data_IF_646897331517
#
_entry.id   IF_646897331517
#
_cell.length_a   1.000
_cell.length_b   1.000
_cell.length_c   1.000
_cell.angle_alpha   90.00
_cell.angle_beta   90.00
_cell.angle_gamma   90.00
#
_symmetry.space_group_name_H-M   'P 1'
#
loop_
_entity.id
_entity.type
_entity.pdbx_description
1 polymer ?
#
# COMPACT_ATOMS: atom_id res chain seq x y z
N UNK A 1 3.02 -0.56 -2.67
CA UNK A 1 3.95 0.23 -2.33
C UNK A 1 4.35 0.64 -3.96
N UNK A 2 4.68 -0.52 -4.85
CA UNK A 2 5.36 0.14 -6.80
C UNK A 2 4.12 0.85 -7.60
N UNK A 3 2.49 1.00 -7.58
CA UNK A 3 1.51 1.85 -7.73
C UNK A 3 2.13 4.06 -7.58
N UNK A 4 1.61 3.65 -5.73
CA UNK A 4 2.41 4.44 -5.39
C UNK A 4 3.43 5.53 -6.20
N UNK A 5 4.45 4.62 -5.99
CA UNK A 5 5.64 4.95 -6.18
C UNK A 5 5.82 5.47 -7.93
N UNK A 6 5.09 4.84 -8.71
CA UNK A 6 5.10 4.75 -9.92
C UNK A 6 3.77 6.23 -10.01
N UNK A 7 2.78 6.18 -9.68
CA UNK A 7 2.36 7.82 -9.00
C UNK A 7 3.29 8.96 -9.07
N UNK A 8 3.85 8.83 -7.94
CA UNK A 8 5.10 9.84 -7.80
C UNK A 8 6.16 10.20 -9.20
N UNK A 9 6.49 9.05 -9.89
CA UNK A 9 7.43 9.39 -10.51
C UNK A 9 6.41 9.85 -12.20
N UNK A 10 5.36 9.03 -12.45
CA UNK A 10 4.24 10.12 -13.15
C UNK A 10 4.03 11.56 -13.40
N UNK A 11 3.75 11.58 -11.95
CA UNK A 11 3.44 13.22 -11.52
C UNK A 11 4.72 13.97 -11.16
N UNK A 12 6.26 13.49 -11.44
CA UNK A 12 7.18 14.53 -11.55
C UNK A 12 7.81 14.19 -12.72
N UNK A 13 7.00 13.26 -13.81
CA UNK A 13 6.96 13.21 -15.36
C UNK A 13 6.34 14.73 -15.30
N UNK A 14 4.89 14.52 -15.51
CA UNK A 14 4.32 15.95 -16.39
C UNK A 14 4.53 16.90 -15.18
N UNK A 15 5.41 16.72 -14.14
CA UNK A 15 6.21 18.44 -13.84
C UNK A 15 6.72 18.66 -14.85
N UNK A 16 7.74 18.01 -15.27
CA UNK A 16 8.97 18.03 -15.34
C UNK A 16 8.45 18.37 -17.25
N UNK A 17 7.58 17.40 -18.05
CA UNK A 17 6.84 17.97 -19.20
C UNK A 17 6.42 19.53 -19.33
N UNK A 18 5.09 19.84 -18.06
CA UNK A 18 4.85 21.12 -18.06
C UNK A 18 6.34 22.20 -17.92
N UNK A 19 7.09 22.32 -17.04
CA UNK A 19 8.15 23.00 -17.18
C UNK A 19 8.97 23.07 -18.27
N UNK A 20 9.21 22.09 -18.92
CA UNK A 20 9.56 22.24 -20.45
C UNK A 20 8.68 22.61 -21.43
N UNK A 21 7.67 22.30 -21.33
CA UNK A 21 6.53 23.10 -22.45
C UNK A 21 6.19 24.64 -22.40
N UNK A 22 6.88 25.10 -21.40
CA UNK A 22 6.77 26.37 -21.29
C UNK A 22 7.00 27.36 -22.39
N UNK A 23 7.71 26.74 -23.33
CA UNK A 23 8.03 27.43 -25.09
C UNK A 23 6.46 27.58 -25.87
N UNK A 24 5.67 26.66 -25.60
CA UNK A 24 4.10 26.29 -26.35
C UNK A 24 3.33 26.89 -25.75
N UNK A 25 2.62 27.61 -26.25
CA UNK A 25 1.07 28.01 -25.66
C UNK A 25 0.26 26.84 -25.74
N UNK A 26 0.03 25.91 -24.81
CA UNK A 26 -1.00 24.29 -24.68
C UNK A 26 -2.12 25.26 -23.59
N UNK A 27 -3.42 24.88 -23.83
CA UNK A 27 -4.09 25.21 -22.59
C UNK A 27 -3.95 24.18 -21.64
N UNK A 28 -3.76 24.76 -20.39
CA UNK A 28 -3.06 24.03 -19.15
C UNK A 28 -4.19 23.68 -18.27
N UNK A 29 -5.39 22.30 -18.87
CA UNK A 29 -5.90 21.77 -18.14
C UNK A 29 -5.47 20.78 -17.05
N UNK A 30 -5.65 21.39 -15.78
CA UNK A 30 -5.09 20.66 -14.54
C UNK A 30 -6.02 19.44 -14.91
N UNK A 31 -5.60 18.02 -14.66
CA UNK A 31 -6.74 16.87 -15.11
C UNK A 31 -7.07 16.36 -13.49
N UNK A 32 -6.94 17.21 -12.47
CA UNK A 32 -8.12 17.72 -11.05
C UNK A 32 -8.68 19.04 -11.11
N UNK A 33 -9.50 18.80 -11.35
CA UNK A 33 -10.58 19.94 -11.58
C UNK A 33 -11.39 19.94 -9.90
N UNK A 34 -9.92 20.61 -8.80
CA UNK A 34 -10.16 21.39 -7.58
C UNK A 34 -11.01 22.69 -8.05
N UNK A 35 -12.07 23.14 -7.81
CA UNK A 35 -12.75 24.43 -7.34
C UNK A 35 -11.89 24.97 -6.19
N UNK A 36 -10.61 25.52 -7.10
CA UNK A 36 -9.88 27.20 -6.32
C UNK A 36 -10.43 27.99 -6.46
N UNK A 37 -11.53 28.84 -5.94
CA UNK A 37 -12.06 30.17 -6.68
C UNK A 37 -10.86 31.61 -6.24
N UNK A 38 -10.06 31.07 -7.16
CA UNK A 38 -8.57 31.75 -7.86
C UNK A 38 -8.56 31.47 -9.35
N UNK A 39 -8.26 32.34 -9.98
CA UNK A 39 -7.69 32.15 -11.37
C UNK A 39 -6.86 31.47 -11.52
N UNK A 40 -7.15 30.37 -12.19
CA UNK A 40 -6.22 28.85 -12.27
C UNK A 40 -4.99 29.13 -13.02
N UNK A 41 -5.04 30.46 -14.07
CA UNK A 41 -4.13 30.68 -14.83
C UNK A 41 -2.83 31.32 -14.64
N UNK A 42 -3.23 32.29 -13.73
CA UNK A 42 -2.72 32.96 -12.77
C UNK A 42 -1.93 32.10 -11.50
N UNK A 43 -2.50 31.15 -10.72
CA UNK A 43 -1.58 30.39 -9.82
C UNK A 43 -1.36 29.40 -10.56
N UNK A 44 -1.27 29.08 -11.49
CA UNK A 44 -1.11 27.18 -12.36
C UNK A 44 0.17 26.71 -11.03
N UNK A 45 1.52 27.23 -10.90
CA UNK A 45 2.26 26.74 -10.83
C UNK A 45 2.34 26.76 -9.06
N UNK A 46 1.90 27.31 -7.95
CA UNK A 46 1.68 27.47 -6.65
C UNK A 46 0.86 26.16 -6.09
N UNK A 47 -0.18 25.90 -7.42
CA UNK A 47 -1.48 24.97 -7.04
C UNK A 47 -0.81 23.29 -7.19
N UNK A 48 -0.01 23.71 -8.39
CA UNK A 48 0.89 22.32 -8.71
C UNK A 48 1.74 22.03 -7.96
N UNK A 49 2.66 22.60 -7.34
CA UNK A 49 3.15 22.66 -6.20
C UNK A 49 2.39 22.13 -5.47
N UNK A 50 1.40 22.43 -4.42
CA UNK A 50 1.15 22.58 -3.68
C UNK A 50 0.09 21.01 -3.32
N UNK A 51 0.04 20.41 -4.43
CA UNK A 51 -0.92 19.45 -4.71
C UNK A 51 0.30 18.33 -4.82
N UNK A 52 1.67 18.41 -5.57
CA UNK A 52 2.75 18.08 -5.86
C UNK A 52 3.72 17.39 -3.98
N UNK A 53 3.06 18.46 -3.38
CA UNK A 53 3.83 18.01 -2.08
C UNK A 53 2.99 17.32 -1.22
N UNK A 54 1.89 17.53 -1.14
CA UNK A 54 0.80 16.84 -0.73
C UNK A 54 0.62 15.64 -0.96
N UNK A 55 1.07 15.46 -2.32
CA UNK A 55 1.15 13.66 -2.64
C UNK A 55 2.33 13.19 -2.12
N UNK A 56 3.68 13.71 -2.37
CA UNK A 56 4.85 13.33 -2.14
C UNK A 56 4.45 12.79 -0.08
N UNK A 57 4.46 13.89 0.25
CA UNK A 57 3.38 13.55 1.97
C UNK A 57 2.62 12.59 2.09
N UNK A 58 1.42 12.48 1.72
CA UNK A 58 0.82 11.11 1.42
C UNK A 58 1.34 10.20 0.89
N UNK A 59 1.80 10.24 0.04
CA UNK A 59 2.86 8.97 -0.59
C UNK A 59 3.95 8.52 0.43
N UNK A 60 5.12 9.13 0.68
CA UNK A 60 5.48 8.97 2.27
C UNK A 60 5.33 8.19 3.16
N UNK A 61 4.19 8.96 3.97
CA UNK A 61 3.36 8.38 5.12
C UNK A 61 2.66 7.56 4.87
N UNK A 62 2.28 7.01 3.64
CA UNK A 62 1.49 5.68 3.52
C UNK A 62 2.55 3.95 3.43
N UNK A 63 3.62 4.78 2.43
CA UNK A 63 4.87 3.82 2.32
C UNK A 63 5.18 4.06 3.47
N UNK A 64 5.63 4.00 4.83
CA UNK A 64 6.22 4.15 6.19
C UNK A 64 5.28 3.68 7.08
N UNK A 65 4.10 3.60 6.91
CA UNK A 65 2.83 3.23 7.37
C UNK A 65 2.94 1.81 6.94
N UNK A 66 2.57 1.34 5.60
CA UNK A 66 2.79 0.43 5.06
C UNK A 66 3.58 -0.77 5.52
N UNK A 67 5.10 0.06 5.46
CA UNK A 67 6.66 -1.01 5.60
C UNK A 67 6.75 -0.93 7.32
N UNK A 68 5.78 -0.52 8.35
CA UNK A 68 5.90 -0.45 9.64
C UNK A 68 5.11 -2.01 9.94
N UNK A 69 3.74 -2.23 9.44
CA UNK A 69 2.76 -3.29 9.03
C UNK A 69 3.69 -4.11 8.29
N UNK A 70 4.22 -4.41 7.81
CA UNK A 70 4.90 -5.42 7.37
C UNK A 70 5.95 -6.17 7.93
N UNK A 71 6.94 -4.87 8.45
CA UNK A 71 7.72 -5.42 9.71
C UNK A 71 7.09 -5.85 10.83
N UNK A 72 6.43 -5.45 11.47
CA UNK A 72 5.36 -6.66 12.25
C UNK A 72 4.65 -7.95 12.12
N UNK A 73 4.43 -8.00 10.85
CA UNK A 73 3.75 -9.23 10.34
C UNK A 73 4.80 -10.42 10.50
N UNK A 74 6.51 -9.88 9.79
CA UNK A 74 7.66 -10.51 9.81
C UNK A 74 8.32 -11.03 10.91
N UNK A 75 8.19 -9.83 11.89
CA UNK A 75 8.71 -10.26 13.43
C UNK A 75 7.81 -11.07 13.91
N UNK A 76 5.93 -11.20 14.18
CA UNK A 76 5.22 -12.23 14.52
C UNK A 76 5.63 -13.72 13.83
N UNK A 77 6.26 -13.68 12.23
CA UNK A 77 6.27 -14.59 11.99
C UNK A 77 7.59 -15.39 12.52
N UNK A 78 8.87 -14.68 12.32
CA UNK A 78 9.44 -15.04 13.06
C UNK A 78 10.28 -15.33 14.28
N UNK A 79 8.84 -14.89 15.09
CA UNK A 79 9.14 -15.26 16.78
C UNK A 79 8.26 -16.23 16.89
N UNK A 80 6.30 -16.55 16.49
CA UNK A 80 6.14 -18.18 15.87
C UNK A 80 7.32 -19.10 15.80
N UNK A 81 7.54 -18.65 14.42
CA UNK A 81 8.93 -19.85 13.90
C UNK A 81 9.68 -20.10 15.04
N UNK A 82 10.34 -19.25 15.89
CA UNK A 82 11.39 -20.09 16.71
C UNK A 82 10.93 -20.48 18.15
N UNK A 83 9.48 -19.75 18.35
CA UNK A 83 8.66 -20.81 19.26
C UNK A 83 8.11 -21.92 19.35
N UNK A 84 7.70 -22.34 17.91
CA UNK A 84 7.63 -23.46 17.12
C UNK A 84 9.10 -24.61 17.18
N UNK A 85 10.58 -24.35 16.86
CA UNK A 85 11.84 -24.78 17.16
C UNK A 85 11.66 -25.17 18.71
N UNK A 86 11.22 -23.78 19.09
CA UNK A 86 11.81 -24.78 20.76
C UNK A 86 10.74 -26.02 21.40
N UNK A 87 10.01 -25.93 20.92
CA UNK A 87 8.75 -26.63 21.28
C UNK A 87 8.96 -27.65 20.83
N UNK A 88 9.49 -28.05 19.19
CA UNK A 88 9.72 -29.36 18.70
C UNK A 88 10.92 -29.86 19.28
N UNK A 89 12.33 -29.17 19.52
CA UNK A 89 13.18 -29.36 20.21
C UNK A 89 12.62 -30.15 21.86
N UNK A 90 12.16 -28.93 22.61
CA UNK A 90 11.69 -29.57 24.02
C UNK A 90 11.21 -31.18 23.98
N UNK A 91 10.26 -31.43 22.84
CA UNK A 91 9.45 -32.35 23.05
C UNK A 91 10.73 -33.78 22.38
N UNK A 92 11.28 -33.41 21.02
CA UNK A 92 12.19 -34.34 20.96
C UNK A 92 13.18 -34.67 21.86
N UNK A 93 13.68 -33.82 22.69
CA UNK A 93 14.92 -34.60 23.94
C UNK A 93 14.03 -35.12 24.79
N UNK A 94 12.84 -34.66 25.54
CA UNK A 94 11.72 -35.43 26.16
C UNK A 94 11.20 -36.75 26.00
N UNK A 95 11.33 -36.81 24.21
CA UNK A 95 10.97 -38.68 24.13
C UNK A 95 12.60 -39.28 23.86
N UNK A 96 13.46 -38.80 23.94
CA UNK A 96 14.78 -39.33 23.55
C UNK A 96 15.10 -40.28 24.73
N UNK A 97 15.61 -39.43 25.65
CA UNK A 97 15.61 -39.94 27.18
C UNK A 97 15.27 -39.97 28.23
N UNK A 98 15.07 -41.50 28.89
CA UNK A 98 14.68 -41.72 30.41
C UNK A 98 15.18 -40.47 31.38
N UNK A 99 13.73 -39.79 31.60
CA UNK A 99 14.07 -38.63 32.11
C UNK A 99 14.31 -38.50 33.66
N UNK A 100 15.76 -37.75 34.03
CA UNK A 100 15.69 -37.75 36.04
C UNK A 100 14.86 -36.27 35.90
N UNK A 101 14.33 -36.38 36.81
CA UNK A 101 13.62 -35.21 37.80
C UNK A 101 14.32 -33.85 37.27
N UNK A 102 15.50 -33.82 37.40
CA UNK A 102 15.98 -32.61 37.25
C UNK A 102 15.85 -31.93 35.78
N UNK A 103 16.35 -32.93 34.50
CA UNK A 103 15.74 -32.65 33.85
C UNK A 103 14.51 -32.49 32.77
N UNK A 104 13.36 -32.93 33.81
CA UNK A 104 12.19 -32.96 33.60
C UNK A 104 11.74 -31.31 33.63
N UNK A 105 12.40 -30.53 34.81
CA UNK A 105 11.73 -29.44 35.57
C UNK A 105 12.52 -28.76 34.42
N UNK A 106 13.96 -28.80 33.98
CA UNK A 106 14.12 -28.02 32.58
C UNK A 106 13.70 -27.77 31.52
N UNK A 107 13.25 -29.04 31.23
CA UNK A 107 12.21 -29.33 29.76
C UNK A 107 11.05 -28.81 29.80
N UNK A 108 10.23 -28.49 31.22
CA UNK A 108 8.81 -27.68 31.53
C UNK A 108 9.18 -26.36 31.72
N UNK A 109 10.17 -25.84 32.19
CA UNK A 109 10.95 -24.30 32.03
C UNK A 109 11.10 -23.80 30.69
N UNK A 110 11.75 -24.84 29.62
CA UNK A 110 11.39 -24.44 28.51
C UNK A 110 10.54 -24.26 27.86
N UNK A 111 9.28 -25.25 27.98
CA UNK A 111 8.40 -25.15 27.63
C UNK A 111 7.54 -24.02 27.43
N UNK A 112 7.62 -23.98 29.04
CA UNK A 112 6.35 -22.55 29.53
C UNK A 112 7.29 -21.28 28.97
N UNK A 113 8.62 -20.78 28.76
CA UNK A 113 8.82 -20.27 28.04
C UNK A 113 8.49 -20.13 26.41
N UNK A 114 8.66 -20.93 25.86
CA UNK A 114 8.14 -20.52 24.37
C UNK A 114 6.43 -20.38 24.07
N UNK A 115 5.59 -21.38 25.17
CA UNK A 115 3.93 -20.82 25.29
C UNK A 115 4.14 -19.43 25.75
N UNK A 116 4.98 -19.14 26.24
CA UNK A 116 4.79 -17.18 27.02
C UNK A 116 4.91 -16.81 25.73
N UNK A 117 6.16 -16.88 25.01
CA UNK A 117 6.63 -16.14 24.12
C UNK A 117 5.52 -15.95 22.77
N UNK A 118 5.08 -17.05 22.41
CA UNK A 118 4.01 -17.52 21.50
C UNK A 118 2.45 -16.65 21.87
N UNK A 119 1.92 -17.06 22.99
CA UNK A 119 0.93 -15.59 24.00
C UNK A 119 1.05 -14.55 23.43
N UNK A 120 2.32 -13.79 24.38
CA UNK A 120 2.57 -13.05 23.99
C UNK A 120 2.74 -12.19 22.79
N UNK A 121 3.28 -12.72 21.39
CA UNK A 121 2.65 -12.44 20.03
C UNK A 121 1.44 -12.72 19.73
N UNK A 122 0.71 -13.44 19.86
CA UNK A 122 -0.45 -13.41 19.27
C UNK A 122 -1.59 -12.36 20.32
N UNK A 123 -1.34 -11.96 21.31
CA UNK A 123 -2.05 -11.27 22.01
C UNK A 123 -1.33 -9.38 21.88
N UNK A 124 -0.26 -9.31 20.68
CA UNK A 124 0.35 -8.38 20.52
C UNK A 124 -0.43 -8.65 18.89
N UNK A 125 -0.42 -9.00 18.29
CA UNK A 125 -0.81 -9.77 17.31
C UNK A 125 -2.85 -8.98 16.71
N UNK A 126 -3.35 -10.03 18.00
CA UNK A 126 -5.00 -9.30 17.80
C UNK A 126 -4.77 -7.94 18.37
N UNK A 127 -4.44 -7.18 19.14
CA UNK A 127 -4.18 -5.58 19.46
C UNK A 127 -4.04 -4.91 18.11
N UNK A 128 -2.87 -5.16 17.37
CA UNK A 128 -2.84 -4.72 16.04
C UNK A 128 -3.95 -4.81 14.95
N UNK A 129 -4.22 -6.41 14.72
CA UNK A 129 -5.58 -6.60 13.83
C UNK A 129 -6.71 -5.60 14.23
N UNK A 130 -7.28 -5.35 15.90
CA UNK A 130 -8.29 -5.28 16.19
C UNK A 130 -7.95 -3.23 15.57
N UNK A 131 -6.73 -2.48 15.76
CA UNK A 131 -6.50 -1.16 16.01
C UNK A 131 -6.50 -0.81 14.11
N UNK A 132 -6.21 -1.69 13.74
CA UNK A 132 -6.20 -1.59 12.00
C UNK A 132 -7.42 -2.19 11.04
N UNK A 133 -8.10 -2.90 11.98
CA UNK A 133 -9.07 -3.47 11.20
C UNK A 133 -10.15 -2.71 10.03
N UNK A 134 -10.89 -1.40 10.79
CA UNK A 134 -11.68 -0.81 10.80
C UNK A 134 -10.71 0.08 9.46
N UNK A 135 -9.78 0.42 9.68
CA UNK A 135 -8.95 1.53 8.67
C UNK A 135 -9.03 0.49 7.55
N UNK A 136 -8.43 -0.83 7.29
CA UNK A 136 -8.36 -1.68 6.57
C UNK A 136 -10.00 -1.72 5.67
N UNK A 137 -10.22 -2.26 6.38
CA UNK A 137 -11.68 -2.24 5.41
C UNK A 137 -12.53 -0.80 4.59
N UNK A 138 -11.98 0.39 5.27
CA UNK A 138 -12.33 1.47 4.59
C UNK A 138 -10.99 1.27 3.67
N UNK A 139 -9.79 0.91 3.29
CA UNK A 139 -9.21 0.86 2.53
C UNK A 139 -9.37 0.48 1.25
N UNK A 140 -10.09 -1.17 1.75
CA UNK A 140 -10.38 -1.92 0.71
C UNK A 140 -11.90 -1.35 -0.15
N UNK A 141 -12.72 -1.15 0.77
CA UNK A 141 -13.65 -0.31 -0.12
C UNK A 141 -13.36 0.82 -0.90
N UNK A 142 -12.59 1.28 -0.50
CA UNK A 142 -11.97 3.18 -1.52
C UNK A 142 -11.23 2.33 -2.78
N UNK A 143 -10.48 1.35 -2.64
CA UNK A 143 -9.66 0.94 -3.39
C UNK A 143 -10.46 0.14 -4.48
N UNK A 144 -11.55 -0.64 -4.03
CA UNK A 144 -11.69 -1.22 -4.94
C UNK A 144 -13.05 -0.19 -5.73
N UNK A 145 -13.41 0.43 -5.26
CA UNK A 145 -14.26 1.91 -5.65
C UNK A 145 -13.24 2.67 -6.64
N UNK A 146 -12.10 3.11 -6.64
CA UNK A 146 -10.90 4.16 -7.22
C UNK A 146 -10.89 2.84 -8.17
N UNK A 147 -10.59 1.53 -8.10
CA UNK A 147 -10.12 0.55 -9.31
C UNK A 147 -11.18 0.00 -10.53
N UNK A 148 -12.55 0.43 -9.91
CA UNK A 148 -14.05 0.22 -10.67
C UNK A 148 -14.11 1.78 -12.06
N UNK A 149 -13.81 2.72 -11.34
CA UNK A 149 -14.10 4.04 -11.44
C UNK A 149 -12.85 4.23 -12.87
N UNK A 150 -11.96 3.36 -12.53
CA UNK A 150 -10.34 3.44 -13.38
C UNK A 150 -10.73 2.53 -14.55
N UNK A 151 -11.52 1.65 -14.17
CA UNK A 151 -11.80 0.89 -15.59
C UNK A 151 -12.40 1.35 -16.26
N UNK A 152 -13.77 2.21 -15.63
CA UNK A 152 -14.75 2.82 -16.41
C UNK A 152 -14.28 3.48 -17.53
N UNK A 153 -13.28 4.57 -16.75
CA UNK A 153 -12.73 5.48 -17.28
C UNK A 153 -11.84 5.37 -18.71
N UNK A 154 -11.17 4.10 -18.50
CA UNK A 154 -10.44 3.55 -19.46
C UNK A 154 -11.17 3.12 -20.78
N UNK A 155 -12.61 2.44 -20.57
CA UNK A 155 -13.74 1.98 -21.33
C UNK A 155 -13.56 2.89 -21.84
N UNK A 156 -14.69 4.18 -21.48
CA UNK A 156 -15.05 5.40 -21.63
C UNK A 156 -14.02 6.29 -22.84
N UNK A 157 -12.80 5.83 -22.53
CA UNK A 157 -11.78 6.21 -23.80
C UNK A 157 -11.88 5.85 -24.97
N UNK A 158 -11.76 4.61 -24.24
CA UNK A 158 -11.55 3.18 -25.89
C UNK A 158 -12.60 3.59 -26.49
N UNK A 159 -13.82 3.42 -26.01
CA UNK A 159 -15.03 3.80 -26.58
C UNK A 159 -15.12 5.51 -27.94
N UNK A 160 -14.55 6.06 -27.07
CA UNK A 160 -14.75 7.71 -28.13
C UNK A 160 -13.80 7.43 -29.08
N UNK A 161 -12.26 6.60 -29.05
CA UNK A 161 -11.16 6.43 -29.93
C UNK A 161 -11.98 5.68 -31.20
N UNK A 162 -12.42 4.43 -31.03
CA UNK A 162 -13.33 4.16 -32.25
C UNK A 162 -14.34 4.86 -32.66
N UNK A 163 -15.22 5.40 -31.64
CA UNK A 163 -15.98 5.90 -32.44
C UNK A 163 -15.74 7.11 -33.20
N UNK A 164 -14.62 7.93 -32.85
CA UNK A 164 -13.48 8.99 -33.48
C UNK A 164 -13.42 8.15 -34.98
N UNK A 165 -12.60 7.06 -34.82
CA UNK A 165 -11.95 6.51 -36.06
C UNK A 165 -13.10 6.04 -37.11
N UNK A 166 -14.09 5.53 -36.49
CA UNK A 166 -15.46 5.27 -37.24
C UNK A 166 -16.25 6.62 -38.18
N UNK A 167 -16.01 7.63 -37.63
CA UNK A 167 -16.27 9.14 -38.14
C UNK A 167 -15.52 10.00 -39.01
N UNK A 168 -14.08 8.97 -38.70
CA UNK A 168 -13.28 9.69 -39.88
C UNK A 168 -13.01 8.86 -41.15
N UNK A 169 -13.55 7.26 -40.84
CA UNK A 169 -13.71 6.51 -41.85
C UNK A 169 -15.02 6.79 -42.62
N UNK A 170 -15.77 7.09 -42.18
CA UNK A 170 -16.94 7.71 -42.60
C UNK A 170 -16.97 8.89 -43.74
N UNK A 171 -16.40 9.79 -43.06
CA UNK A 171 -15.73 10.99 -43.11
C UNK A 171 -15.15 10.56 -45.34
N UNK A 172 -13.95 10.09 -44.96
CA UNK A 172 -12.84 9.69 -45.75
C UNK A 172 -13.54 8.84 -47.02
N UNK A 173 -14.88 7.86 -46.87
CA UNK A 173 -14.98 6.90 -47.86
C UNK A 173 -16.88 7.25 -48.34
N UNK A 174 -17.26 8.09 -47.76
CA UNK A 174 -18.60 8.60 -48.47
C UNK A 174 -18.87 10.14 -48.29
#
# INVERSE_FOLDING_TARGET
MLISVCIVISLCLEFIDTVLSTNVSRSHHVSISTEYFVDQQKYFYLMFLHLSVGFIVGGTATVATGSLLLAYLLYFCGMFKIASYRIKKTIHIYTLKDLSIQKESLVNKHLIRAVNIHRKCMTFSNYLKSRFEISFVFLMALGVLSISLNIFRVRIIFYKSVLMICILFRYVFF
#
